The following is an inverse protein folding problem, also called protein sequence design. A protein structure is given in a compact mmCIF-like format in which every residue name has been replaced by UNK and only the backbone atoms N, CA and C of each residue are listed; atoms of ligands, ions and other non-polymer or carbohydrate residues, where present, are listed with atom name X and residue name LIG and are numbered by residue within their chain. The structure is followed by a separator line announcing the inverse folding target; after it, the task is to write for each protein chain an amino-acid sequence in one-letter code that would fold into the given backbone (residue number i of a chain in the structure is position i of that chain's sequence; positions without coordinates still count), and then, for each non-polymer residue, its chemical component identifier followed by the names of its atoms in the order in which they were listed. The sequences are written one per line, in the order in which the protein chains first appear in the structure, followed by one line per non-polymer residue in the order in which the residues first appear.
data_IF_481166638082
#
_entry.id   IF_481166638082
#
_cell.length_a   1.000
_cell.length_b   1.000
_cell.length_c   1.000
_cell.angle_alpha   90.00
_cell.angle_beta   90.00
_cell.angle_gamma   90.00
#
_symmetry.space_group_name_H-M   'P 1'
#
loop_
_entity.id
_entity.type
_entity.pdbx_description
1 polymer ?
#
# COMPACT_ATOMS: atom_id res chain seq x y z
N UNK A 1 9.72 -44.41 12.96
CA UNK A 1 9.18 -44.07 12.87
C UNK A 1 8.38 -43.21 13.85
N UNK A 2 8.35 -43.30 15.60
CA UNK A 2 7.88 -43.60 16.33
C UNK A 2 7.57 -41.91 17.05
N UNK A 3 8.91 -41.62 17.09
CA UNK A 3 9.53 -40.24 17.79
C UNK A 3 9.57 -38.77 17.12
N UNK A 4 8.85 -38.60 15.94
CA UNK A 4 8.29 -37.39 15.38
C UNK A 4 6.87 -36.64 15.43
N UNK A 5 5.90 -37.26 15.94
CA UNK A 5 4.37 -37.30 16.60
C UNK A 5 4.21 -36.87 17.70
N UNK A 6 4.82 -37.15 18.92
CA UNK A 6 5.05 -36.62 20.04
C UNK A 6 5.34 -35.58 20.70
N UNK A 7 6.57 -34.48 19.97
CA UNK A 7 6.55 -33.28 20.24
C UNK A 7 5.01 -32.41 20.05
N UNK A 8 4.44 -32.67 18.61
CA UNK A 8 3.24 -31.83 18.38
C UNK A 8 2.08 -32.29 19.11
N UNK A 9 1.94 -33.13 20.18
CA UNK A 9 0.60 -33.83 20.22
C UNK A 9 0.45 -33.10 21.70
N UNK A 10 1.99 -32.81 22.38
CA UNK A 10 2.01 -32.63 23.95
C UNK A 10 2.37 -31.34 24.40
N UNK A 11 2.07 -30.31 24.37
CA UNK A 11 1.79 -29.01 24.19
C UNK A 11 0.67 -28.41 24.40
N UNK A 12 -0.55 -29.21 23.40
CA UNK A 12 -1.72 -28.92 23.09
C UNK A 12 -3.02 -29.27 23.83
N UNK A 13 -2.95 -29.51 25.67
CA UNK A 13 -3.65 -30.14 26.39
C UNK A 13 -3.45 -29.63 27.99
N UNK A 14 -3.06 -29.11 28.55
CA UNK A 14 -2.81 -28.42 30.24
C UNK A 14 -2.42 -26.98 30.53
N UNK A 15 -3.11 -26.34 30.61
CA UNK A 15 -3.84 -25.56 31.72
C UNK A 15 -4.23 -24.45 31.38
N UNK A 16 -5.83 -24.10 31.99
CA UNK A 16 -6.78 -23.53 32.87
C UNK A 16 -6.48 -22.57 31.46
N UNK A 17 -7.68 -22.13 31.19
CA UNK A 17 -8.64 -20.49 30.79
C UNK A 17 -9.87 -20.62 29.44
N UNK A 18 -10.67 -21.69 29.83
CA UNK A 18 -12.38 -20.82 29.59
C UNK A 18 -12.14 -20.02 28.22
N UNK A 19 -12.80 -20.72 27.34
CA UNK A 19 -13.56 -19.81 26.31
C UNK A 19 -12.96 -18.56 25.24
N UNK A 20 -12.99 -19.09 24.08
CA UNK A 20 -13.04 -18.31 22.68
C UNK A 20 -12.57 -17.20 22.66
N UNK A 21 -10.99 -16.52 21.89
CA UNK A 21 -11.49 -15.75 21.32
C UNK A 21 -9.81 -15.90 20.13
N UNK A 22 -9.90 -15.75 18.97
CA UNK A 22 -10.70 -15.20 17.81
C UNK A 22 -9.82 -14.60 16.70
N UNK A 23 -9.07 -15.88 15.84
CA UNK A 23 -9.10 -14.69 14.44
C UNK A 23 -10.45 -14.26 14.34
N UNK A 24 -10.50 -12.98 14.00
CA UNK A 24 -11.97 -12.94 14.10
C UNK A 24 -12.26 -13.01 12.61
N UNK A 25 -13.38 -13.31 12.13
CA UNK A 25 -13.82 -13.82 11.01
C UNK A 25 -13.07 -12.82 9.63
N UNK A 26 -13.39 -11.16 10.17
CA UNK A 26 -12.53 -9.97 9.66
C UNK A 26 -11.07 -10.30 9.44
N UNK A 27 -10.43 -10.42 10.88
CA UNK A 27 -8.94 -11.00 10.13
C UNK A 27 -8.71 -11.54 9.23
N UNK A 28 -9.20 -13.06 9.22
CA UNK A 28 -9.18 -13.98 8.09
C UNK A 28 -9.35 -13.31 6.42
N UNK A 29 -10.94 -12.48 6.52
CA UNK A 29 -11.57 -11.70 5.31
C UNK A 29 -9.89 -10.94 4.87
N UNK A 30 -9.40 -10.11 5.75
CA UNK A 30 -8.76 -8.88 5.54
C UNK A 30 -7.39 -9.25 5.12
N UNK A 31 -6.56 -10.59 5.31
CA UNK A 31 -5.92 -11.23 5.03
C UNK A 31 -6.30 -11.89 3.39
N UNK A 32 -7.31 -12.39 3.05
CA UNK A 32 -7.60 -12.83 1.90
C UNK A 32 -7.87 -11.76 0.99
N UNK A 33 -8.16 -10.64 0.80
CA UNK A 33 -8.45 -9.31 0.02
C UNK A 33 -6.99 -8.94 0.14
N UNK A 34 -6.37 -8.47 0.73
CA UNK A 34 -4.60 -8.41 0.40
C UNK A 34 -4.05 -9.31 -0.35
N UNK A 35 -4.16 -10.61 0.00
CA UNK A 35 -3.76 -11.90 -1.60
C UNK A 35 -4.18 -11.17 -2.72
N UNK A 36 -5.56 -11.15 -2.77
CA UNK A 36 -6.31 -10.69 -4.09
C UNK A 36 -6.00 -9.26 -4.48
N UNK A 37 -5.50 -8.30 -3.81
CA UNK A 37 -5.26 -6.83 -4.52
C UNK A 37 -4.23 -7.21 -4.67
N UNK A 38 -2.97 -7.96 -4.09
CA UNK A 38 -1.36 -7.88 -4.41
C UNK A 38 -1.52 -8.66 -5.67
N UNK A 39 -2.29 -9.95 -5.79
CA UNK A 39 -2.51 -10.63 -7.30
C UNK A 39 -3.00 -9.86 -8.26
N UNK A 40 -4.01 -9.44 -7.89
CA UNK A 40 -4.62 -8.26 -9.61
C UNK A 40 -3.57 -7.24 -9.42
N UNK A 41 -2.35 -6.40 -8.66
CA UNK A 41 -1.18 -5.22 -8.85
C UNK A 41 -0.64 -6.33 -9.95
N UNK A 42 0.08 -7.53 -9.53
CA UNK A 42 0.84 -8.36 -10.51
C UNK A 42 0.49 -8.53 -11.86
N UNK A 43 -0.73 -8.57 -12.22
CA UNK A 43 -1.70 -8.95 -13.11
C UNK A 43 -1.74 -7.44 -14.07
N UNK A 44 -1.03 -6.40 -13.52
CA UNK A 44 -1.55 -5.20 -13.78
C UNK A 44 -2.81 -4.61 -13.97
N UNK A 45 -3.90 -5.26 -13.37
CA UNK A 45 -5.49 -5.03 -13.36
C UNK A 45 -5.47 -3.79 -12.17
N UNK A 46 -4.73 -2.83 -12.16
CA UNK A 46 -4.29 -1.23 -10.94
C UNK A 46 -6.06 -0.98 -9.91
N UNK A 47 -6.87 -1.02 -10.95
CA UNK A 47 -7.86 -0.08 -10.71
C UNK A 47 -8.89 -1.35 -9.65
N UNK A 48 -9.19 -2.74 -9.92
CA UNK A 48 -9.49 -3.59 -8.70
C UNK A 48 -8.65 -4.04 -7.99
N UNK A 49 -7.06 -3.74 -8.05
CA UNK A 49 -6.16 -4.14 -7.04
C UNK A 49 -6.49 -2.41 -5.92
N UNK A 50 -6.67 -1.80 -6.65
CA UNK A 50 -6.72 -0.43 -5.35
C UNK A 50 -8.50 -0.56 -4.88
N UNK A 51 -9.78 -0.69 -5.64
CA UNK A 51 -10.48 -1.11 -4.85
C UNK A 51 -10.89 -1.99 -3.92
N UNK A 52 -9.93 -3.41 -4.34
CA UNK A 52 -10.06 -4.17 -2.71
C UNK A 52 -9.35 -3.71 -1.73
N UNK A 53 -7.98 -3.11 -2.13
CA UNK A 53 -7.00 -2.55 -0.89
C UNK A 53 -8.29 -1.39 -0.62
N UNK A 54 -8.65 -0.25 -0.84
CA UNK A 54 -10.37 0.37 -0.27
C UNK A 54 -10.99 -0.44 0.28
N UNK A 55 -11.52 -1.46 0.10
CA UNK A 55 -12.42 -2.57 0.81
C UNK A 55 -11.90 -3.34 2.23
N UNK A 56 -10.56 -2.97 2.26
CA UNK A 56 -9.92 -3.93 3.36
C UNK A 56 -10.13 -2.46 4.01
N UNK A 57 -10.01 -1.33 3.96
CA UNK A 57 -10.20 0.33 4.53
C UNK A 57 -11.50 -0.04 5.13
N UNK A 58 -12.94 -0.15 4.21
CA UNK A 58 -14.02 0.16 5.29
C UNK A 58 -14.19 -1.13 6.21
N UNK A 59 -13.68 -2.13 5.60
CA UNK A 59 -13.77 -3.36 6.87
C UNK A 59 -12.60 -2.80 8.01
N UNK A 60 -11.43 -2.28 7.92
CA UNK A 60 -10.32 -1.85 9.37
C UNK A 60 -9.98 -0.55 8.29
N UNK A 61 -10.39 0.48 8.66
CA UNK A 61 -9.78 2.01 8.65
C UNK A 61 -8.16 1.98 9.02
N UNK A 62 -7.94 1.30 10.48
CA UNK A 62 -6.91 1.75 11.03
C UNK A 62 -5.60 0.79 10.37
N UNK A 63 -6.18 -0.30 9.88
CA UNK A 63 -5.27 -1.44 8.75
C UNK A 63 -3.86 -0.79 8.21
N UNK A 64 -2.57 -0.22 8.75
CA UNK A 64 -1.99 0.63 7.80
C UNK A 64 -1.39 -0.08 6.78
N UNK A 65 -1.08 -1.28 6.59
CA UNK A 65 -0.83 -2.08 5.08
C UNK A 65 -1.62 -1.98 3.99
N UNK A 66 -3.17 -1.78 4.47
CA UNK A 66 -4.07 -1.14 3.03
C UNK A 66 -3.44 -0.09 2.35
N UNK A 67 -2.68 1.08 3.02
CA UNK A 67 -2.17 2.42 2.46
C UNK A 67 -1.02 1.95 2.15
N UNK A 68 -0.44 1.18 2.04
CA UNK A 68 1.02 0.92 1.46
C UNK A 68 0.69 -0.05 0.28
N UNK A 69 -0.18 -0.74 0.26
CA UNK A 69 -0.93 -1.74 -0.99
C UNK A 69 -1.51 -0.53 -1.89
N UNK A 70 -2.12 0.38 -1.56
CA UNK A 70 -2.70 1.54 -2.38
C UNK A 70 -1.42 2.30 -2.87
N UNK A 71 -0.71 2.76 -2.29
CA UNK A 71 0.87 3.26 -2.57
C UNK A 71 1.58 2.30 -3.53
N UNK A 72 2.02 0.90 -3.72
CA UNK A 72 2.64 -0.23 -4.82
C UNK A 72 2.02 0.32 -5.87
N UNK A 73 0.66 0.40 -5.66
CA UNK A 73 -0.28 -0.08 -6.61
C UNK A 73 -0.15 1.04 -7.58
N UNK A 74 -0.21 2.17 -6.93
CA UNK A 74 -0.27 3.59 -7.69
C UNK A 74 1.17 3.85 -8.23
N UNK A 75 2.22 3.62 -7.55
CA UNK A 75 3.97 3.38 -8.09
C UNK A 75 4.07 2.11 -8.95
N UNK A 76 3.30 1.19 -9.33
CA UNK A 76 3.57 0.12 -9.99
C UNK A 76 2.28 0.86 -11.51
N UNK A 77 1.62 1.41 -11.23
CA UNK A 77 0.85 2.12 -12.80
C UNK A 77 1.54 3.24 -13.08
N UNK A 78 2.79 3.93 -12.14
CA UNK A 78 2.81 5.00 -12.59
C UNK A 78 4.72 4.65 -13.54
N UNK A 79 5.01 3.25 -13.35
CA UNK A 79 6.35 2.88 -14.15
C UNK A 79 5.55 2.49 -15.60
N UNK A 80 4.18 1.67 -15.54
CA UNK A 80 3.73 1.48 -16.17
C UNK A 80 3.06 2.57 -17.25
N UNK A 81 2.33 3.43 -16.98
CA UNK A 81 2.03 4.33 -17.88
C UNK A 81 2.81 5.37 -18.66
N UNK A 82 4.12 5.52 -17.41
CA UNK A 82 5.56 6.30 -18.61
C UNK A 82 5.95 5.49 -18.85
N UNK A 83 5.92 4.12 -19.12
CA UNK A 83 6.50 3.77 -20.51
C UNK A 83 8.12 3.58 -19.98
N UNK A 84 8.28 3.76 -18.72
CA UNK A 84 9.55 3.49 -17.53
C UNK A 84 10.60 4.99 -17.97
N UNK A 85 9.73 5.99 -18.54
CA UNK A 85 10.31 7.19 -18.47
C UNK A 85 9.24 8.47 -17.15
N UNK A 86 10.42 9.57 -18.05
CA UNK A 86 9.79 10.40 -16.77
C UNK A 86 8.66 11.36 -17.14
N UNK A 87 7.69 11.05 -16.49
CA UNK A 87 6.42 12.08 -17.33
C UNK A 87 5.86 12.88 -16.30
N UNK A 88 5.06 14.05 -16.58
CA UNK A 88 4.26 14.36 -15.98
C UNK A 88 3.49 13.85 -15.20
N UNK A 89 2.23 13.00 -15.82
CA UNK A 89 1.67 11.89 -15.28
C UNK A 89 2.03 11.28 -14.63
N UNK A 90 3.41 10.39 -14.85
CA UNK A 90 3.89 9.70 -13.74
C UNK A 90 4.18 10.35 -12.89
N UNK A 91 4.66 11.19 -12.67
CA UNK A 91 5.34 11.92 -11.49
C UNK A 91 4.54 12.45 -10.46
N UNK A 92 3.50 12.62 -11.39
CA UNK A 92 2.05 12.83 -9.90
C UNK A 92 1.04 11.98 -9.47
N UNK A 93 1.41 10.88 -10.05
CA UNK A 93 1.22 9.29 -9.45
C UNK A 93 2.13 8.85 -8.59
N UNK A 94 3.64 8.86 -8.67
CA UNK A 94 4.56 9.08 -7.42
C UNK A 94 4.33 9.56 -6.73
N UNK A 95 3.65 10.70 -6.60
CA UNK A 95 3.66 11.78 -5.52
C UNK A 95 2.32 11.15 -4.96
N UNK A 96 1.25 10.38 -5.29
CA UNK A 96 0.05 10.20 -4.90
C UNK A 96 0.92 8.58 -4.30
N UNK A 97 1.34 7.85 -4.80
CA UNK A 97 1.82 6.99 -3.78
C UNK A 97 2.74 7.52 -2.77
N UNK A 98 3.33 8.21 -2.85
CA UNK A 98 4.09 8.56 -1.41
C UNK A 98 3.18 9.12 -0.35
N UNK A 99 2.18 9.91 -0.62
CA UNK A 99 0.70 9.97 -0.16
C UNK A 99 0.17 8.44 0.90
N UNK A 100 0.20 8.05 0.00
CA UNK A 100 -0.31 6.72 0.49
C UNK A 100 0.67 6.09 1.41
N UNK A 101 1.95 6.08 1.37
CA UNK A 101 2.94 5.43 2.33
C UNK A 101 3.12 6.24 3.43
N UNK A 102 2.94 7.65 3.45
CA UNK A 102 2.78 8.93 4.26
C UNK A 102 1.51 8.49 5.38
N UNK A 103 0.62 8.45 4.10
CA UNK A 103 -0.48 8.19 5.64
C UNK A 103 -1.03 6.46 6.23
N UNK A 104 0.23 5.66 5.34
CA UNK A 104 0.44 4.42 6.38
C UNK A 104 1.21 4.89 7.65
N UNK A 105 2.06 5.37 7.94
CA UNK A 105 2.84 5.88 9.30
C UNK A 105 2.17 6.58 9.92
N UNK A 106 0.96 7.56 9.54
CA UNK A 106 0.80 7.81 10.49
C UNK A 106 -0.47 7.38 11.21
N UNK A 107 -0.65 6.42 10.58
CA UNK A 107 -2.11 5.67 11.24
C UNK A 107 -1.37 4.68 12.00
N UNK A 108 -0.36 3.93 11.99
CA UNK A 108 0.32 2.82 12.83
C UNK A 108 1.46 2.89 12.33
N UNK A 109 2.67 3.24 13.66
CA UNK A 109 4.02 2.89 13.45
C UNK A 109 4.48 1.75 12.98
N UNK A 110 3.94 0.50 13.22
CA UNK A 110 4.33 -1.04 12.38
C UNK A 110 4.33 -0.81 11.07
N UNK A 111 4.09 -0.28 9.93
CA UNK A 111 4.30 0.10 8.92
C UNK A 111 5.38 0.91 8.68
N UNK A 112 5.97 2.24 9.68
CA UNK A 112 6.56 2.57 9.95
C UNK A 112 8.14 2.69 9.12
N UNK A 113 8.77 1.31 9.49
CA UNK A 113 10.08 1.03 8.57
C UNK A 113 9.23 0.58 7.35
N UNK A 114 8.78 0.18 6.91
CA UNK A 114 8.53 0.17 5.47
C UNK A 114 8.04 1.02 4.62
N UNK A 115 7.32 2.31 5.17
CA UNK A 115 6.46 3.20 4.52
C UNK A 115 7.83 3.94 4.03
N UNK A 116 8.98 3.89 5.37
CA UNK A 116 10.15 5.14 4.70
C UNK A 116 10.96 4.83 3.70
N UNK A 117 10.91 2.88 3.77
CA UNK A 117 12.02 2.44 2.59
C UNK A 117 11.27 3.15 1.05
N UNK A 118 10.07 2.78 1.26
CA UNK A 118 9.12 3.00 -0.13
C UNK A 118 8.97 4.71 -0.58
N UNK A 119 8.84 5.34 0.53
CA UNK A 119 9.37 7.14 0.39
C UNK A 119 10.27 7.03 -0.40
N UNK A 120 11.40 6.53 0.32
CA UNK A 120 12.88 7.04 -0.34
C UNK A 120 12.89 6.34 -1.68
N UNK A 121 12.52 5.12 -1.86
CA UNK A 121 12.66 4.49 -3.06
C UNK A 121 12.28 5.57 -3.99
N UNK A 122 10.80 5.80 -3.75
CA UNK A 122 9.77 6.59 -5.23
C UNK A 122 9.88 7.66 -5.43
N UNK A 123 10.97 8.88 -3.88
CA UNK A 123 11.16 10.09 -4.19
C UNK A 123 12.10 10.16 -5.02
N UNK A 124 12.98 9.33 -5.58
CA UNK A 124 14.23 9.14 -6.77
C UNK A 124 13.26 9.46 -7.87
N UNK A 125 12.26 8.88 -8.47
CA UNK A 125 11.43 9.56 -9.38
C UNK A 125 10.67 10.33 -9.49
N UNK A 126 10.52 11.38 -8.39
CA UNK A 126 9.94 12.90 -8.46
C UNK A 126 11.02 13.12 -9.74
N UNK A 127 10.42 14.78 -10.04
CA UNK A 127 11.29 15.24 -10.91
C UNK A 127 11.35 16.74 -10.67
N UNK A 128 12.73 17.60 -10.74
CA UNK A 128 13.00 18.80 -10.36
C UNK A 128 12.29 19.70 -10.81
N UNK A 129 11.96 20.88 -10.42
CA UNK A 129 11.80 22.09 -11.13
C UNK A 129 12.09 22.49 -12.68
N UNK A 130 13.55 22.18 -12.55
CA UNK A 130 14.17 22.06 -13.78
C UNK A 130 13.95 21.37 -14.83
N UNK A 131 13.20 19.89 -14.73
CA UNK A 131 12.87 19.18 -15.30
C UNK A 131 11.62 19.08 -15.84
N UNK A 132 10.72 19.54 -15.02
CA UNK A 132 9.23 19.70 -15.83
C UNK A 132 8.74 21.36 -15.49
N UNK A 133 8.70 21.94 -16.08
CA UNK A 133 8.20 23.59 -16.30
C UNK A 133 6.56 23.75 -16.30
N UNK A 134 5.98 23.05 -15.13
CA UNK A 134 4.62 22.94 -14.97
C UNK A 134 4.07 24.26 -14.44
N UNK A 135 4.42 25.34 -13.82
CA UNK A 135 3.56 26.24 -13.15
C UNK A 135 2.82 25.79 -11.55
N UNK A 136 3.06 24.42 -11.38
CA UNK A 136 2.30 24.07 -10.25
C UNK A 136 3.82 24.18 -9.53
N UNK A 137 3.10 24.68 -8.07
CA UNK A 137 3.90 25.03 -6.91
C UNK A 137 4.23 23.51 -6.19
N UNK A 138 5.21 23.45 -5.21
CA UNK A 138 5.22 22.37 -4.34
C UNK A 138 4.62 22.46 -3.55
N UNK A 139 3.74 21.64 -3.18
CA UNK A 139 2.94 21.76 -1.70
C UNK A 139 1.17 21.75 -2.35
N UNK A 140 1.20 22.15 -3.77
CA UNK A 140 0.09 22.50 -4.31
C UNK A 140 -0.70 21.27 -4.37
N UNK A 141 -2.32 21.01 -3.77
CA UNK A 141 -3.10 19.76 -4.18
C UNK A 141 -3.47 19.69 -5.93
N UNK A 142 -3.04 18.86 -6.34
CA UNK A 142 -3.19 18.35 -7.78
C UNK A 142 -4.67 16.97 -7.62
N UNK A 143 -5.16 17.13 -9.23
CA UNK A 143 -6.02 16.37 -9.21
C UNK A 143 -5.66 15.00 -10.38
N UNK A 144 -5.06 14.28 -9.50
CA UNK A 144 -5.27 12.71 -11.08
C UNK A 144 -6.55 12.61 -11.35
N UNK A 145 -6.56 12.52 -13.11
CA UNK A 145 -7.89 11.93 -13.80
C UNK A 145 -7.78 10.90 -13.81
N UNK A 146 -9.30 10.47 -14.58
CA UNK A 146 -8.96 8.88 -14.85
C UNK A 146 -9.64 8.24 -13.80
N UNK A 147 -9.44 6.43 -14.03
CA UNK A 147 -9.80 5.59 -12.74
C UNK A 147 -8.78 6.06 -11.58
N UNK A 148 -8.41 7.05 -11.54
CA UNK A 148 -7.37 6.96 -9.88
C UNK A 148 -8.60 7.98 -9.15
N UNK A 149 -8.79 9.13 -10.36
CA UNK A 149 -10.11 10.10 -9.08
C UNK A 149 -9.44 10.62 -7.84
N UNK A 150 -8.11 11.16 -8.05
CA UNK A 150 -7.67 11.21 -6.50
C UNK A 150 -6.28 12.47 -6.45
N UNK A 151 -6.69 13.45 -5.46
CA UNK A 151 -5.72 14.20 -5.04
C UNK A 151 -4.70 13.60 -4.46
N UNK A 152 -3.52 14.59 -4.87
CA UNK A 152 -2.42 14.45 -4.24
C UNK A 152 -1.44 15.61 -4.08
N UNK A 153 -0.84 15.87 -2.91
CA UNK A 153 0.34 16.69 -3.05
C UNK A 153 1.54 17.29 -4.01
N UNK A 154 1.54 17.59 -5.00
CA UNK A 154 2.88 18.27 -5.46
C UNK A 154 4.02 18.30 -4.99
N UNK A 155 5.10 17.83 -5.50
CA UNK A 155 6.36 17.13 -4.89
C UNK A 155 7.40 17.49 -6.06
N UNK A 156 7.99 18.29 -5.69
CA UNK A 156 9.39 18.37 -6.55
C UNK A 156 10.37 17.21 -6.01
N UNK A 157 11.24 16.84 -6.72
CA UNK A 157 12.77 15.71 -6.41
C UNK A 157 13.77 17.25 -5.56
N UNK A 158 13.97 16.35 -4.06
CA UNK A 158 14.60 16.79 -2.86
C UNK A 158 15.70 17.16 -4.14
#
# INVERSE_FOLDING_TARGET
MQNYLRKYFSIAFLLCGVITFGQSSDSLEIITLVRQSDSLRRQMNFEKSRDVAEQILKTDSTFCFAYILLGVTYARYAYECSNQKSTLEGHMIYCLAIDMFRKSKQIDNKCTEQANKFIETYSQYLLSDLEIFTGVNEGEEVMIEGWINRKTIFRYKD
#
